data_IF_811001947952
#
_entry.id   IF_811001947952
#
_cell.length_a   1.000
_cell.length_b   1.000
_cell.length_c   1.000
_cell.angle_alpha   90.00
_cell.angle_beta   90.00
_cell.angle_gamma   90.00
#
_symmetry.space_group_name_H-M   'P 1'
#
loop_
_entity.id
_entity.type
_entity.pdbx_description
1 polymer ?
#
# COMPACT_ATOMS: atom_id res chain seq x y z
N UNK A 1 -13.40 -0.22 -87.84
CA UNK A 1 -12.63 -1.29 -86.45
C UNK A 1 -12.72 -0.46 -85.67
N UNK A 2 -13.68 -0.53 -84.96
CA UNK A 2 -13.51 0.33 -83.49
C UNK A 2 -12.31 -0.45 -82.01
N UNK A 3 -11.87 0.15 -81.52
CA UNK A 3 -10.82 -0.73 -80.58
C UNK A 3 -11.29 -1.26 -79.47
N UNK A 4 -11.26 -2.31 -79.34
CA UNK A 4 -11.53 -2.93 -77.92
C UNK A 4 -11.60 -1.73 -76.44
N UNK A 5 -12.63 -1.91 -75.47
CA UNK A 5 -12.94 -1.78 -74.11
C UNK A 5 -12.60 -2.43 -73.21
N UNK A 6 -11.49 -1.44 -72.21
CA UNK A 6 -10.61 -2.26 -71.37
C UNK A 6 -12.21 -2.62 -70.54
N UNK A 7 -11.76 -4.12 -69.92
CA UNK A 7 -13.09 -4.77 -69.03
C UNK A 7 -12.26 -4.09 -67.36
N UNK A 8 -12.90 -3.12 -66.49
CA UNK A 8 -12.45 -2.67 -65.75
C UNK A 8 -12.44 -4.05 -64.56
N UNK A 9 -11.73 -4.75 -64.33
CA UNK A 9 -11.64 -5.53 -63.16
C UNK A 9 -12.44 -4.73 -61.82
N UNK A 10 -13.26 -5.01 -61.59
CA UNK A 10 -13.45 -4.01 -60.17
C UNK A 10 -12.95 -5.19 -58.88
N UNK A 11 -11.85 -4.87 -58.44
CA UNK A 11 -10.95 -5.48 -57.40
C UNK A 11 -12.38 -5.03 -56.39
N UNK A 12 -12.71 -5.98 -56.00
CA UNK A 12 -13.62 -5.36 -54.51
C UNK A 12 -12.70 -5.65 -53.19
N UNK A 13 -11.86 -4.18 -53.32
CA UNK A 13 -11.68 -3.30 -52.00
C UNK A 13 -11.84 -3.59 -51.15
N UNK A 14 -11.92 -5.13 -50.24
CA UNK A 14 -13.23 -5.50 -49.38
C UNK A 14 -12.37 -4.87 -48.11
N UNK A 15 -13.59 -3.48 -47.60
CA UNK A 15 -13.82 -2.36 -46.95
C UNK A 15 -12.63 -2.48 -45.98
N UNK A 16 -12.00 -2.15 -45.45
CA UNK A 16 -10.97 -2.57 -44.27
C UNK A 16 -11.90 -1.65 -43.00
N UNK A 17 -12.93 -2.13 -42.31
CA UNK A 17 -13.33 -1.78 -41.14
C UNK A 17 -12.84 -1.55 -39.94
N UNK A 18 -12.89 -0.06 -39.77
CA UNK A 18 -11.66 0.83 -38.85
C UNK A 18 -12.65 0.54 -37.53
N UNK A 19 -11.95 0.29 -36.40
CA UNK A 19 -12.49 0.62 -35.13
C UNK A 19 -13.45 1.40 -34.23
N UNK A 20 -13.31 2.58 -35.49
CA UNK A 20 -14.96 3.51 -35.27
C UNK A 20 -16.30 3.04 -36.60
N UNK A 21 -16.05 2.47 -36.76
CA UNK A 21 -17.03 1.68 -37.49
C UNK A 21 -17.38 0.66 -36.44
N UNK A 22 -17.57 -0.02 -35.15
CA UNK A 22 -18.33 -0.32 -34.38
C UNK A 22 -19.04 0.54 -34.05
N UNK A 23 -20.51 0.07 -33.30
CA UNK A 23 -21.47 0.60 -33.12
C UNK A 23 -20.88 0.33 -31.56
N UNK A 24 -21.35 1.99 -31.12
CA UNK A 24 -21.11 2.63 -29.64
C UNK A 24 -21.77 1.61 -28.59
N UNK A 25 -22.77 1.09 -28.74
CA UNK A 25 -23.43 -0.17 -27.90
C UNK A 25 -22.83 -1.07 -27.76
N UNK A 26 -22.01 -1.74 -29.14
CA UNK A 26 -20.86 -2.62 -28.92
C UNK A 26 -20.20 -1.97 -27.69
N UNK A 27 -19.03 -1.01 -28.22
CA UNK A 27 -17.63 -0.36 -27.58
C UNK A 27 -18.29 -0.12 -25.71
N UNK A 28 -19.57 0.47 -25.45
CA UNK A 28 -19.56 0.33 -24.31
C UNK A 28 -20.05 0.03 -23.49
N UNK A 29 -20.96 -0.91 -24.02
CA UNK A 29 -21.46 -2.52 -22.97
C UNK A 29 -20.83 -3.68 -23.11
N UNK A 30 -20.06 -4.20 -24.43
CA UNK A 30 -19.12 -5.25 -24.67
C UNK A 30 -17.67 -5.39 -24.74
N UNK A 31 -16.99 -4.13 -24.62
CA UNK A 31 -15.57 -4.10 -24.96
C UNK A 31 -15.10 -3.30 -23.89
N UNK A 32 -15.24 -1.82 -23.47
CA UNK A 32 -15.08 -1.25 -22.59
C UNK A 32 -15.38 -1.92 -21.03
N UNK A 33 -16.55 -2.31 -20.82
CA UNK A 33 -16.72 -3.29 -19.63
C UNK A 33 -15.73 -4.49 -19.08
N UNK A 34 -15.09 -4.75 -20.16
CA UNK A 34 -13.94 -5.59 -19.76
C UNK A 34 -12.86 -5.69 -19.25
N UNK A 35 -12.57 -4.22 -20.07
CA UNK A 35 -11.15 -3.51 -19.66
C UNK A 35 -10.73 -3.15 -17.84
N UNK A 36 -9.71 -3.43 -17.59
CA UNK A 36 -9.23 -3.01 -16.08
C UNK A 36 -9.16 -1.64 -16.11
N UNK A 37 -8.75 -1.27 -15.13
CA UNK A 37 -9.02 0.32 -14.73
C UNK A 37 -7.69 0.88 -15.33
N UNK A 38 -6.31 0.46 -15.51
CA UNK A 38 -4.96 0.89 -16.31
C UNK A 38 -5.66 1.04 -18.09
N UNK A 39 -6.22 -0.28 -18.37
CA UNK A 39 -6.25 -0.15 -19.85
C UNK A 39 -7.37 0.64 -20.47
N UNK A 40 -8.35 0.30 -19.33
CA UNK A 40 -9.34 2.03 -19.62
C UNK A 40 -8.73 2.93 -19.89
N UNK A 41 -8.13 3.36 -18.96
CA UNK A 41 -7.49 4.88 -19.04
C UNK A 41 -6.36 4.77 -20.48
N UNK A 42 -5.38 4.22 -20.61
CA UNK A 42 -4.84 3.69 -21.71
C UNK A 42 -5.62 3.61 -23.65
N UNK A 43 -6.87 3.40 -23.26
CA UNK A 43 -8.12 3.33 -24.41
C UNK A 43 -8.30 4.32 -24.48
N UNK A 44 -9.20 5.32 -23.36
CA UNK A 44 -9.22 6.76 -23.42
C UNK A 44 -8.19 7.65 -23.69
N UNK A 45 -7.03 7.47 -24.27
CA UNK A 45 -6.07 8.48 -24.61
C UNK A 45 -5.67 8.10 -26.25
N UNK A 46 -6.18 7.56 -26.62
CA UNK A 46 -6.40 6.64 -28.36
C UNK A 46 -7.27 7.53 -29.52
N UNK A 47 -8.31 7.90 -28.84
CA UNK A 47 -9.65 8.69 -29.27
C UNK A 47 -10.37 9.49 -28.68
N UNK A 48 -11.06 10.59 -29.51
CA UNK A 48 -11.97 11.34 -28.77
C UNK A 48 -13.14 10.51 -28.24
N UNK A 49 -13.36 9.73 -28.95
CA UNK A 49 -14.68 8.72 -29.26
C UNK A 49 -14.20 7.75 -28.19
N UNK A 50 -13.25 7.13 -28.18
CA UNK A 50 -12.91 6.28 -26.91
C UNK A 50 -12.51 7.28 -25.36
N UNK A 51 -12.31 8.34 -25.31
CA UNK A 51 -12.01 9.33 -24.14
C UNK A 51 -13.22 9.57 -23.87
N UNK A 52 -14.14 9.94 -24.77
CA UNK A 52 -16.34 10.04 -24.31
C UNK A 52 -16.73 9.01 -23.48
N UNK A 53 -16.39 7.58 -24.12
CA UNK A 53 -16.89 6.76 -24.14
C UNK A 53 -16.21 5.86 -22.69
N UNK A 54 -15.24 6.26 -22.80
CA UNK A 54 -14.70 5.52 -21.22
C UNK A 54 -14.77 6.77 -19.77
N UNK A 55 -15.19 8.09 -20.34
CA UNK A 55 -15.30 8.83 -19.09
C UNK A 55 -16.77 8.24 -18.03
N UNK A 56 -17.59 7.43 -18.98
CA UNK A 56 -18.72 7.42 -18.27
C UNK A 56 -18.66 6.95 -16.48
N UNK A 57 -19.65 6.95 -15.69
CA UNK A 57 -19.02 7.16 -14.26
C UNK A 57 -19.38 5.42 -13.59
N UNK A 58 -20.36 5.06 -14.52
CA UNK A 58 -20.68 3.31 -14.30
C UNK A 58 -19.72 2.38 -14.66
N UNK A 59 -18.85 2.97 -15.63
CA UNK A 59 -17.54 1.85 -16.06
C UNK A 59 -16.60 2.18 -14.83
N UNK A 60 -16.42 3.21 -14.45
CA UNK A 60 -15.44 3.48 -12.84
C UNK A 60 -16.19 3.23 -12.20
N UNK A 61 -17.29 3.18 -11.28
CA UNK A 61 -17.55 2.71 -10.35
C UNK A 61 -17.72 1.09 -10.20
N UNK A 62 -17.94 0.26 -11.70
CA UNK A 62 -17.56 -0.86 -11.48
C UNK A 62 -16.32 -1.28 -11.33
N UNK A 63 -15.27 -0.85 -12.13
CA UNK A 63 -13.68 -1.05 -11.77
C UNK A 63 -13.71 -0.50 -10.37
N UNK A 64 -14.08 0.76 -9.90
CA UNK A 64 -13.60 0.38 -8.21
C UNK A 64 -14.20 -0.50 -7.38
N UNK A 65 -15.26 -1.17 -7.08
CA UNK A 65 -15.75 -2.38 -6.87
C UNK A 65 -15.22 -3.58 -7.11
N UNK A 66 -14.90 -3.54 -8.43
CA UNK A 66 -13.59 -5.17 -8.75
C UNK A 66 -12.92 -5.00 -7.92
N UNK A 67 -12.19 -4.10 -7.98
CA UNK A 67 -10.70 -3.73 -7.82
C UNK A 67 -10.51 -3.91 -5.86
N UNK A 68 -11.61 -2.90 -5.69
CA UNK A 68 -11.58 -2.88 -3.82
C UNK A 68 -12.67 -3.55 -3.85
N UNK A 69 -13.15 -4.63 -3.36
CA UNK A 69 -13.97 -4.74 -3.30
C UNK A 69 -14.94 -4.12 -1.72
N UNK A 70 -14.19 -3.49 -0.85
CA UNK A 70 -14.40 -2.92 0.47
C UNK A 70 -15.18 -2.01 0.21
N UNK A 71 -15.30 -1.25 -1.12
CA UNK A 71 -15.84 0.03 -1.28
C UNK A 71 -17.47 -0.50 -1.54
N UNK A 72 -17.91 -1.77 -1.73
CA UNK A 72 -19.36 -2.04 -1.77
C UNK A 72 -19.77 -2.31 -0.80
N UNK A 73 -19.18 -2.17 0.81
CA UNK A 73 -19.05 -3.11 2.08
C UNK A 73 -20.42 -2.14 3.24
N UNK A 74 -19.81 -0.31 2.93
CA UNK A 74 -20.57 0.64 2.93
C UNK A 74 -21.07 1.58 2.26
N UNK A 75 -22.88 2.12 2.63
CA UNK A 75 -23.42 2.89 1.96
C UNK A 75 -22.62 4.07 1.38
N UNK A 76 -21.80 4.84 3.35
CA UNK A 76 -21.55 5.73 3.20
C UNK A 76 -19.96 6.03 2.10
N UNK A 77 -19.42 5.04 2.18
CA UNK A 77 -18.43 4.96 0.79
C UNK A 77 -18.45 4.95 -0.52
N UNK A 78 -20.33 3.97 -0.35
CA UNK A 78 -20.44 4.42 -1.71
C UNK A 78 -20.82 5.86 -2.11
N UNK A 79 -21.87 7.02 -1.43
CA UNK A 79 -21.93 8.08 -1.50
C UNK A 79 -20.81 8.89 -1.67
N UNK A 80 -19.63 8.88 -0.89
CA UNK A 80 -18.09 9.39 -1.17
C UNK A 80 -17.29 9.51 -2.20
N UNK A 81 -17.69 7.80 -2.98
CA UNK A 81 -17.20 7.83 -4.24
C UNK A 81 -17.71 8.46 -5.68
N UNK A 82 -19.28 8.85 -5.14
CA UNK A 82 -20.00 9.74 -5.67
C UNK A 82 -19.71 11.34 -6.04
N UNK A 83 -19.11 11.64 -5.04
CA UNK A 83 -18.90 12.58 -4.46
C UNK A 83 -17.28 13.42 -4.10
N UNK A 84 -16.87 12.53 -5.16
CA UNK A 84 -15.47 12.95 -5.56
C UNK A 84 -15.28 13.79 -6.54
N UNK A 85 -14.31 14.74 -6.68
CA UNK A 85 -14.39 15.58 -7.62
C UNK A 85 -13.55 14.76 -8.98
N UNK A 86 -14.47 14.89 -9.80
CA UNK A 86 -14.23 13.64 -11.18
C UNK A 86 -14.88 12.84 -10.85
N UNK A 87 -15.47 11.97 -9.67
CA UNK A 87 -16.03 10.94 -9.67
C UNK A 87 -15.35 9.73 -9.13
N UNK A 88 -16.00 8.94 -9.45
CA UNK A 88 -15.70 7.24 -9.22
C UNK A 88 -13.85 7.03 -9.92
N UNK A 89 -13.76 7.45 -10.91
CA UNK A 89 -12.12 7.72 -12.09
C UNK A 89 -11.48 8.48 -11.26
N UNK A 90 -11.39 9.70 -10.29
CA UNK A 90 -10.72 9.97 -9.42
C UNK A 90 -10.49 9.27 -7.79
N UNK A 91 -11.30 8.94 -7.90
CA UNK A 91 -11.05 7.84 -7.13
C UNK A 91 -10.19 6.27 -6.96
N UNK A 92 -10.35 6.20 -7.92
CA UNK A 92 -9.59 4.73 -8.82
C UNK A 92 -8.22 5.50 -9.10
N UNK A 93 -7.73 6.34 -9.81
CA UNK A 93 -6.77 7.23 -9.91
C UNK A 93 -5.91 7.64 -9.01
N UNK A 94 -6.16 7.52 -7.83
CA UNK A 94 -6.11 8.39 -6.73
C UNK A 94 -5.52 7.00 -5.85
N UNK A 95 -6.17 5.87 -5.74
CA UNK A 95 -5.87 4.92 -5.02
C UNK A 95 -5.40 3.66 -5.71
N UNK A 96 -5.01 3.58 -6.90
CA UNK A 96 -4.87 2.21 -7.62
C UNK A 96 -2.67 2.16 -7.84
N UNK A 97 -2.38 3.62 -7.67
CA UNK A 97 -1.02 3.68 -8.10
C UNK A 97 -0.18 4.07 -6.98
N UNK A 98 1.17 3.28 -6.74
CA UNK A 98 2.02 3.05 -5.75
C UNK A 98 2.22 4.48 -5.58
N UNK A 99 2.33 4.55 -3.70
CA UNK A 99 2.91 5.65 -2.86
C UNK A 99 3.75 6.35 -3.45
N UNK A 100 4.49 7.70 -3.83
CA UNK A 100 5.80 7.74 -3.64
C UNK A 100 6.56 8.86 -2.45
N UNK A 101 7.52 8.07 -2.08
CA UNK A 101 7.72 9.71 -0.46
C UNK A 101 7.75 11.23 -1.63
N UNK A 102 6.31 11.67 -0.20
CA UNK A 102 6.97 13.10 -0.70
C UNK A 102 7.25 13.97 0.36
N UNK A 103 9.07 14.29 0.16
CA UNK A 103 9.46 14.98 0.98
C UNK A 103 9.05 16.70 0.94
N UNK A 104 8.07 16.90 0.31
CA UNK A 104 7.81 18.32 0.26
C UNK A 104 7.36 18.78 2.03
N UNK A 105 7.99 19.95 2.43
CA UNK A 105 7.48 20.03 3.48
C UNK A 105 6.18 20.84 3.95
N UNK A 106 5.21 20.90 3.11
CA UNK A 106 4.13 21.58 3.25
C UNK A 106 2.78 21.15 2.89
N UNK A 107 1.87 20.71 3.96
CA UNK A 107 0.68 20.21 3.17
C UNK A 107 0.28 21.48 3.11
N UNK A 108 -1.45 21.51 2.35
CA UNK A 108 -2.05 22.48 1.86
C UNK A 108 -3.12 22.98 2.90
N UNK A 109 -3.54 22.08 3.11
CA UNK A 109 -4.86 21.62 4.22
C UNK A 109 -4.58 21.47 5.59
N UNK A 110 -5.12 21.63 6.55
CA UNK A 110 -5.37 21.11 7.84
C UNK A 110 -5.34 19.38 8.11
N UNK A 111 -4.97 18.88 8.34
CA UNK A 111 -5.00 16.93 8.98
C UNK A 111 -6.80 17.09 9.13
N UNK A 112 -6.73 15.59 8.63
CA UNK A 112 -7.99 15.67 8.89
C UNK A 112 -8.87 14.90 9.98
N UNK A 113 -9.68 15.33 10.42
CA UNK A 113 -10.60 14.94 11.39
C UNK A 113 -10.41 13.41 11.60
N UNK A 114 -11.23 12.78 10.52
CA UNK A 114 -11.45 11.18 10.30
C UNK A 114 -10.78 11.04 9.03
N UNK A 115 -10.26 9.73 9.17
CA UNK A 115 -9.85 8.76 8.31
C UNK A 115 -10.74 7.47 7.95
N UNK A 116 -10.73 7.33 6.74
CA UNK A 116 -11.61 6.10 6.30
C UNK A 116 -10.51 4.75 5.87
N UNK A 117 -10.08 3.89 6.19
CA UNK A 117 -9.48 2.45 6.18
C UNK A 117 -10.83 1.46 5.07
N UNK A 118 -10.31 1.79 4.15
CA UNK A 118 -11.30 0.47 3.13
C UNK A 118 -10.14 -0.84 2.84
N UNK A 119 -10.24 -2.11 3.26
CA UNK A 119 -9.52 -3.15 3.18
C UNK A 119 -9.62 -4.31 2.89
N UNK A 120 -8.83 -4.91 2.18
CA UNK A 120 -9.26 -5.98 0.94
C UNK A 120 -7.80 -7.08 0.86
N UNK A 121 -8.23 -8.02 1.43
CA UNK A 121 -7.08 -9.27 1.73
C UNK A 121 -7.21 -10.30 0.39
N UNK A 122 -6.80 -10.68 -0.40
CA UNK A 122 -7.14 -11.91 -1.46
C UNK A 122 -6.28 -12.91 -1.36
N UNK A 123 -6.16 -13.77 -1.49
CA UNK A 123 -5.80 -15.10 -1.43
C UNK A 123 -5.62 -15.84 -2.68
N UNK A 124 -4.62 -16.33 -3.34
CA UNK A 124 -5.15 -16.72 -5.19
C UNK A 124 -5.90 -15.83 -5.86
N UNK A 125 -6.21 -15.19 -6.15
CA UNK A 125 -7.18 -13.63 -5.74
C UNK A 125 -8.60 -13.81 -5.64
N UNK A 126 -8.55 -15.22 -4.45
CA UNK A 126 -9.92 -15.16 -3.82
C UNK A 126 -9.98 -14.17 -2.51
N UNK A 127 -11.63 -13.27 -2.42
CA UNK A 127 -11.23 -12.33 -1.30
C UNK A 127 -11.66 -13.00 0.02
N UNK A 128 -10.63 -13.13 1.05
CA UNK A 128 -10.54 -13.62 2.39
C UNK A 128 -10.63 -12.91 3.24
N UNK A 129 -11.11 -11.52 3.47
CA UNK A 129 -10.82 -10.26 4.47
C UNK A 129 -11.45 -9.13 3.35
N UNK A 130 -12.55 -8.65 3.74
CA UNK A 130 -12.85 -6.99 3.66
C UNK A 130 -13.49 -6.47 4.67
N UNK A 131 -12.93 -4.98 4.82
CA UNK A 131 -13.89 -4.32 5.93
C UNK A 131 -13.34 -2.74 5.80
N UNK A 132 -14.58 -2.20 6.03
CA UNK A 132 -14.24 -0.64 6.17
C UNK A 132 -13.99 -0.45 7.96
N UNK A 133 -13.02 0.53 8.15
CA UNK A 133 -13.20 1.37 9.08
C UNK A 133 -12.98 2.42 9.10
N UNK A 134 -13.44 3.36 10.06
CA UNK A 134 -13.74 4.81 10.39
C UNK A 134 -13.17 4.88 11.80
N UNK A 135 -11.90 5.76 11.52
CA UNK A 135 -10.98 6.48 12.59
C UNK A 135 -10.86 7.99 12.39
N UNK A 136 -11.57 8.31 14.11
CA UNK A 136 -11.57 9.42 14.39
C UNK A 136 -10.11 9.76 14.92
N UNK A 137 -9.46 11.15 14.39
CA UNK A 137 -8.48 11.57 14.75
C UNK A 137 -7.55 12.15 15.59
N UNK A 138 -9.02 13.09 15.94
CA UNK A 138 -9.05 14.42 17.05
C UNK A 138 -8.84 13.71 18.70
N UNK A 139 -9.30 12.76 18.95
CA UNK A 139 -9.18 12.51 20.43
C UNK A 139 -7.78 12.65 20.81
N UNK A 140 -7.54 12.95 21.94
CA UNK A 140 -6.27 13.08 22.91
C UNK A 140 -5.89 11.54 23.41
N UNK A 141 -6.85 10.52 23.18
CA UNK A 141 -6.23 9.60 23.15
C UNK A 141 -5.41 8.82 21.43
N UNK A 142 -6.06 9.17 20.19
CA UNK A 142 -5.35 8.97 18.91
C UNK A 142 -4.13 9.51 18.84
N UNK A 143 -3.91 10.67 19.37
CA UNK A 143 -3.26 11.71 19.15
C UNK A 143 -2.12 11.39 19.88
N UNK A 144 -1.96 11.30 20.95
CA UNK A 144 -0.53 10.80 22.16
C UNK A 144 -0.21 9.40 22.27
N UNK A 145 -1.50 8.31 21.59
CA UNK A 145 -0.96 6.84 21.71
C UNK A 145 0.09 6.63 20.21
N UNK A 146 0.32 5.23 20.62
CA UNK A 146 1.28 4.75 19.04
C UNK A 146 0.22 4.36 18.24
N UNK A 147 0.36 5.01 16.87
CA UNK A 147 -0.50 5.26 15.97
C UNK A 147 -0.64 3.58 15.69
N UNK A 148 -1.84 2.75 15.28
CA UNK A 148 -2.56 1.67 15.16
C UNK A 148 -4.12 2.16 14.87
N UNK A 149 -3.76 1.10 13.72
CA UNK A 149 -5.32 0.53 13.21
C UNK A 149 -5.72 -0.51 13.21
N UNK A 150 -6.42 -1.19 13.96
CA UNK A 150 -6.74 -2.74 14.39
C UNK A 150 -8.07 -2.79 13.63
N UNK A 151 -8.40 -3.94 12.27
CA UNK A 151 -9.71 -3.94 11.90
C UNK A 151 -10.32 -5.31 12.63
N UNK A 152 -9.59 -6.23 13.21
CA UNK A 152 -10.10 -7.22 14.15
C UNK A 152 -10.06 -6.97 15.69
N UNK A 153 -11.21 -7.39 16.25
CA UNK A 153 -11.09 -7.08 17.58
C UNK A 153 -10.55 -8.89 18.16
N UNK A 154 -10.05 -8.39 19.09
CA UNK A 154 -9.00 -9.88 20.00
C UNK A 154 -9.78 -10.81 19.82
N UNK A 155 -10.77 -10.77 19.37
CA UNK A 155 -12.01 -12.16 19.85
C UNK A 155 -12.41 -12.30 18.13
N UNK A 156 -12.62 -11.22 17.21
CA UNK A 156 -12.78 -11.49 16.32
C UNK A 156 -11.89 -12.71 15.08
N UNK A 157 -12.32 -13.95 14.84
CA UNK A 157 -11.58 -14.76 14.03
C UNK A 157 -11.76 -15.43 12.48
N UNK A 158 -11.29 -15.22 11.95
CA UNK A 158 -12.21 -15.24 10.71
C UNK A 158 -11.26 -16.46 9.91
N UNK A 159 -11.94 -17.41 9.71
CA UNK A 159 -11.94 -18.55 9.17
C UNK A 159 -11.37 -18.52 7.34
N UNK A 160 -10.42 -18.91 7.14
CA UNK A 160 -10.01 -19.01 6.02
C UNK A 160 -9.74 -20.33 4.99
N UNK A 161 -10.09 -20.86 3.89
CA UNK A 161 -9.38 -21.60 3.02
C UNK A 161 -8.87 -22.27 2.58
N UNK A 162 -7.13 -21.14 3.39
CA UNK A 162 -5.55 -21.38 3.26
C UNK A 162 -5.18 -22.57 3.79
N UNK A 163 -4.81 -24.53 2.62
CA UNK A 163 -4.13 -25.57 3.80
C UNK A 163 -2.75 -25.35 4.33
N UNK A 164 -2.98 -25.46 5.57
CA UNK A 164 -1.22 -25.35 6.16
C UNK A 164 -0.20 -26.32 5.41
N UNK A 165 0.79 -25.93 5.10
CA UNK A 165 2.05 -26.10 4.71
C UNK A 165 3.49 -26.46 5.65
N UNK A 166 3.46 -27.92 5.96
CA UNK A 166 5.29 -27.97 6.49
C UNK A 166 6.38 -27.70 5.85
N UNK A 167 6.39 -27.33 4.56
CA UNK A 167 7.62 -27.03 3.85
C UNK A 167 8.04 -25.73 3.96
N UNK A 168 9.51 -25.67 4.33
CA UNK A 168 10.19 -24.25 4.58
C UNK A 168 10.28 -23.67 3.44
N UNK A 169 10.04 -24.46 2.08
CA UNK A 169 10.04 -23.59 0.66
C UNK A 169 8.68 -22.78 0.50
N UNK A 170 7.49 -23.04 1.44
CA UNK A 170 6.11 -22.90 0.78
C UNK A 170 6.00 -21.50 1.43
N UNK A 171 6.45 -21.28 2.36
CA UNK A 171 6.75 -19.45 2.83
C UNK A 171 6.80 -18.47 1.40
N UNK A 172 7.82 -18.44 0.79
CA UNK A 172 8.22 -18.23 -0.62
C UNK A 172 6.66 -18.11 -1.43
N UNK A 173 6.17 -18.93 -1.52
CA UNK A 173 5.09 -19.35 -2.47
C UNK A 173 4.09 -18.28 -1.92
N UNK A 174 3.55 -18.53 -0.49
CA UNK A 174 2.58 -17.50 0.18
C UNK A 174 2.73 -15.92 -0.15
N UNK A 175 3.88 -15.25 -0.21
CA UNK A 175 4.52 -14.03 -0.73
C UNK A 175 4.04 -13.38 -2.14
N UNK A 176 3.67 -14.44 -2.78
CA UNK A 176 2.88 -13.89 -4.19
C UNK A 176 1.51 -14.53 -4.14
N UNK A 177 1.16 -15.52 -3.66
CA UNK A 177 -0.11 -15.80 -3.41
C UNK A 177 -1.06 -14.83 -2.55
N UNK A 178 -0.98 -14.23 -1.65
CA UNK A 178 -1.18 -13.04 -1.03
C UNK A 178 -1.27 -11.96 -1.43
N UNK A 179 -2.64 -10.92 -1.88
CA UNK A 179 -2.13 -9.61 -1.98
C UNK A 179 -3.26 -8.71 -0.99
N UNK A 180 -2.90 -7.54 -0.61
CA UNK A 180 -3.33 -6.89 -0.11
C UNK A 180 -4.08 -5.16 -0.87
N UNK A 181 -4.95 -4.85 -0.26
CA UNK A 181 -5.25 -3.23 -0.40
C UNK A 181 -5.89 -2.57 0.29
N UNK A 182 -4.80 -1.49 1.09
CA UNK A 182 -5.41 -0.80 2.58
C UNK A 182 -5.51 1.06 1.66
N UNK A 183 -6.54 1.13 1.08
CA UNK A 183 -6.99 2.56 1.05
C UNK A 183 -7.42 3.52 1.87
N UNK A 184 -6.64 4.45 2.29
CA UNK A 184 -6.76 5.04 3.16
C UNK A 184 -7.23 6.37 2.54
N UNK A 185 -8.56 6.95 3.32
CA UNK A 185 -9.78 7.77 2.32
C UNK A 185 -9.42 9.07 3.76
N UNK A 186 -9.20 10.34 3.13
CA UNK A 186 -9.69 11.88 3.51
C UNK A 186 -11.30 12.22 2.78
N UNK A 187 -11.69 11.73 3.85
CA UNK A 187 -13.60 12.04 3.29
C UNK A 187 -13.56 13.42 2.68
N UNK A 188 -13.17 14.59 3.89
CA UNK A 188 -13.29 15.60 3.94
C UNK A 188 -12.71 16.47 2.31
N UNK A 189 -11.62 16.35 2.25
CA UNK A 189 -10.41 16.60 1.65
C UNK A 189 -10.30 16.27 0.07
N UNK A 190 -11.27 14.98 0.20
CA UNK A 190 -11.54 13.46 -1.40
C UNK A 190 -10.27 13.45 -1.81
N UNK A 191 -9.46 13.12 -1.22
CA UNK A 191 -8.21 12.26 -1.10
C UNK A 191 -8.36 10.52 -1.02
N UNK A 192 -7.27 10.11 -1.82
CA UNK A 192 -7.27 8.36 -1.24
C UNK A 192 -5.98 8.29 -1.61
N UNK A 193 -5.23 7.23 -0.87
CA UNK A 193 -4.18 6.13 -1.40
C UNK A 193 -4.18 5.13 -0.60
N UNK A 194 -3.26 4.04 -1.98
CA UNK A 194 -3.11 2.74 -1.28
C UNK A 194 -1.96 3.15 -0.67
N UNK A 195 -2.02 2.26 1.04
CA UNK A 195 -0.62 2.22 1.52
C UNK A 195 0.14 0.90 1.21
N UNK A 196 -1.00 0.55 0.79
CA UNK A 196 -0.22 -1.07 0.80
C UNK A 196 0.86 -0.99 -0.78
N UNK A 197 2.10 -2.41 -0.60
CA UNK A 197 2.52 -2.82 -1.58
C UNK A 197 2.17 -3.48 -3.16
N UNK A 198 0.41 -3.95 -2.08
CA UNK A 198 -0.44 -4.93 -3.29
C UNK A 198 0.29 -6.37 -2.94
N UNK A 199 1.56 -6.60 -3.10
CA UNK A 199 2.33 -7.82 -3.08
C UNK A 199 2.60 -7.86 -1.28
N UNK A 200 3.07 -9.12 -0.92
CA UNK A 200 3.75 -9.28 0.60
C UNK A 200 5.28 -8.61 0.24
N UNK A 201 5.79 -8.30 0.73
CA UNK A 201 7.13 -7.53 1.36
C UNK A 201 8.07 -8.90 2.36
N UNK A 202 7.60 -9.11 2.78
CA UNK A 202 8.16 -10.41 3.72
C UNK A 202 6.91 -11.06 4.69
N UNK A 203 7.30 -12.29 4.42
CA UNK A 203 6.09 -13.33 5.52
C UNK A 203 7.51 -13.93 6.56
N UNK A 204 6.63 -14.15 7.48
CA UNK A 204 7.77 -15.03 8.86
C UNK A 204 6.35 -15.63 9.38
N UNK A 205 7.44 -16.67 10.11
CA UNK A 205 6.33 -17.47 10.81
C UNK A 205 7.07 -17.59 12.42
N UNK A 206 6.12 -16.75 13.31
CA UNK A 206 6.29 -16.89 14.59
C UNK A 206 7.19 -18.55 15.32
N UNK A 207 8.38 -18.39 15.85
CA UNK A 207 8.95 -19.83 16.22
C UNK A 207 7.91 -20.87 17.62
N UNK A 208 7.22 -19.97 18.05
CA UNK A 208 6.73 -20.54 19.24
C UNK A 208 5.24 -20.50 19.23
N UNK A 209 4.58 -19.62 18.51
CA UNK A 209 2.66 -19.55 18.20
C UNK A 209 2.61 -20.39 16.90
N UNK A 210 3.49 -20.28 16.09
CA UNK A 210 3.29 -20.89 14.80
C UNK A 210 2.49 -20.19 13.51
N UNK A 211 1.82 -18.80 14.32
CA UNK A 211 1.77 -18.28 13.71
C UNK A 211 2.38 -17.32 12.68
N UNK A 212 1.59 -17.42 11.19
CA UNK A 212 1.94 -16.50 10.19
C UNK A 212 2.14 -15.06 9.53
N UNK A 213 3.07 -14.01 10.04
CA UNK A 213 3.17 -12.56 9.53
C UNK A 213 3.01 -13.14 7.93
N UNK A 214 2.49 -11.86 7.27
CA UNK A 214 1.86 -11.45 6.22
C UNK A 214 2.76 -10.41 6.43
N UNK A 215 3.76 -9.54 5.67
CA UNK A 215 3.50 -7.81 6.19
C UNK A 215 3.47 -7.17 4.63
N UNK A 216 3.13 -6.12 4.54
CA UNK A 216 2.98 -4.83 3.23
C UNK A 216 3.26 -4.00 3.85
N UNK A 217 3.22 -2.34 3.08
CA UNK A 217 3.52 -1.63 3.76
C UNK A 217 3.81 -0.63 2.36
N UNK A 218 4.23 0.75 2.47
CA UNK A 218 4.89 1.67 2.27
C UNK A 218 5.89 2.58 2.62
N UNK A 219 6.86 3.20 2.08
CA UNK A 219 7.80 4.00 3.13
C UNK A 219 7.64 5.30 2.50
N UNK A 220 7.56 5.99 3.09
CA UNK A 220 7.22 7.23 2.98
C UNK A 220 8.40 8.59 3.62
N UNK A 221 8.40 9.76 3.53
CA UNK A 221 9.05 10.59 4.20
C UNK A 221 8.98 11.16 5.22
N UNK A 222 9.54 10.86 6.33
CA UNK A 222 9.42 11.40 7.45
C UNK A 222 9.68 13.00 7.33
N UNK A 223 8.96 13.39 9.11
CA UNK A 223 8.95 15.09 9.20
C UNK A 223 10.10 15.74 9.63
N UNK A 224 10.64 17.03 9.26
CA UNK A 224 10.99 18.04 9.67
C UNK A 224 12.67 17.80 9.72
N UNK A 225 13.37 16.86 9.73
CA UNK A 225 15.11 17.03 9.65
C UNK A 225 15.60 17.37 8.63
N UNK A 226 16.03 18.08 8.29
CA UNK A 226 16.64 19.30 7.80
C UNK A 226 18.52 18.06 7.94
N UNK A 227 18.75 17.59 6.96
CA UNK A 227 19.93 16.72 7.23
C UNK A 227 20.21 15.84 5.44
N UNK A 228 21.26 15.25 5.29
CA UNK A 228 21.54 14.51 3.98
C UNK A 228 20.85 13.18 4.56
N UNK A 229 20.37 12.89 5.34
CA UNK A 229 19.29 11.56 5.22
C UNK A 229 18.36 11.79 5.44
N UNK A 230 17.26 11.61 4.82
CA UNK A 230 15.93 11.84 4.68
C UNK A 230 15.31 11.11 5.73
N UNK A 231 14.64 11.87 7.36
CA UNK A 231 13.93 10.43 7.68
C UNK A 231 13.32 9.76 6.90
N UNK A 232 13.25 8.23 6.95
CA UNK A 232 12.17 7.76 6.33
C UNK A 232 11.02 6.69 7.37
N UNK A 233 9.84 6.39 7.21
CA UNK A 233 8.63 5.75 7.87
C UNK A 233 8.66 4.85 6.98
N UNK A 234 8.43 3.47 7.87
CA UNK A 234 7.47 2.40 7.10
C UNK A 234 5.82 2.71 7.95
N UNK A 235 4.99 2.54 6.74
CA UNK A 235 3.55 2.47 6.75
C UNK A 235 3.52 1.22 6.93
N UNK A 236 3.73 0.33 8.13
CA UNK A 236 3.83 -1.43 8.11
C UNK A 236 2.09 -1.57 8.10
N UNK A 237 1.64 -2.76 7.21
CA UNK A 237 0.21 -3.63 7.42
C UNK A 237 0.91 -4.93 7.07
N UNK A 238 0.75 -5.16 8.61
CA UNK A 238 0.45 -6.57 9.07
C UNK A 238 -0.62 -7.55 8.97
N UNK A 239 -1.05 -8.94 8.34
CA UNK A 239 -1.85 -9.48 8.29
C UNK A 239 -1.14 -10.59 9.37
N UNK A 240 -1.67 -11.03 10.14
CA UNK A 240 -1.40 -12.40 11.15
C UNK A 240 -2.57 -13.63 11.35
N UNK A 241 -1.96 -14.61 10.63
CA UNK A 241 -3.20 -15.40 10.28
C UNK A 241 -2.35 -16.99 11.06
N UNK A 242 -3.33 -17.45 11.86
CA UNK A 242 -3.09 -18.95 12.64
C UNK A 242 -3.72 -20.11 12.28
N UNK A 243 -3.07 -21.37 12.63
CA UNK A 243 -4.15 -22.55 12.68
C UNK A 243 -5.52 -22.25 13.49
N UNK A 244 -6.21 -22.45 12.64
CA UNK A 244 -7.81 -23.62 13.15
C UNK A 244 -7.31 -24.52 13.53
N UNK A 245 -8.54 -25.36 14.22
CA UNK A 245 -8.87 -26.61 14.52
C UNK A 245 -8.93 -27.69 13.42
N UNK A 246 -9.57 -27.61 12.36
CA UNK A 246 -9.38 -28.20 10.88
C UNK A 246 -7.96 -27.87 10.05
N UNK A 247 -6.80 -27.31 10.59
CA UNK A 247 -5.57 -27.38 9.95
C UNK A 247 -5.95 -26.01 8.71
N UNK A 248 -6.78 -25.41 8.81
CA UNK A 248 -6.94 -24.28 7.94
C UNK A 248 -6.70 -22.70 8.43
N UNK A 249 -6.01 -21.88 7.51
CA UNK A 249 -5.07 -21.05 8.49
C UNK A 249 -6.56 -19.54 8.37
N UNK A 250 -6.43 -19.40 9.56
CA UNK A 250 -7.53 -18.13 10.09
C UNK A 250 -6.79 -16.58 10.38
N UNK A 251 -7.49 -15.34 9.92
CA UNK A 251 -7.01 -14.51 9.80
C UNK A 251 -7.34 -13.94 11.37
N UNK A 252 -6.19 -13.78 12.30
CA UNK A 252 -6.02 -13.47 13.81
C UNK A 252 -6.21 -11.83 13.16
N UNK A 253 -5.56 -11.29 13.35
CA UNK A 253 -4.95 -9.39 12.41
C UNK A 253 -4.62 -9.05 11.80
N UNK A 254 -5.69 -8.04 11.24
CA UNK A 254 -5.14 -7.34 10.25
C UNK A 254 -5.25 -5.72 10.80
N UNK A 255 -3.38 -5.38 11.06
CA UNK A 255 -3.24 -3.40 11.31
C UNK A 255 -2.46 -3.38 10.83
N UNK A 256 -2.84 -1.44 10.94
CA UNK A 256 -2.02 -1.11 10.19
C UNK A 256 -1.17 0.18 10.99
N UNK A 257 0.05 0.49 10.97
CA UNK A 257 0.90 0.72 11.79
C UNK A 257 2.39 1.92 11.62
N UNK A 258 2.66 2.83 11.99
CA UNK A 258 3.57 3.66 11.25
C UNK A 258 4.37 3.68 12.10
N UNK A 259 5.77 3.25 11.77
CA UNK A 259 7.51 3.13 12.62
C UNK A 259 8.52 4.16 11.86
N UNK A 260 9.59 4.70 12.79
CA UNK A 260 10.49 5.00 12.37
C UNK A 260 11.67 4.15 11.83
N UNK A 261 12.58 4.83 11.42
CA UNK A 261 13.98 3.82 10.82
C UNK A 261 14.37 3.29 12.47
N UNK A 262 14.04 3.65 13.71
CA UNK A 262 14.48 3.21 14.79
C UNK A 262 13.41 1.95 15.45
N UNK A 263 12.23 1.87 14.74
CA UNK A 263 11.60 0.95 15.13
C UNK A 263 10.53 1.07 15.92
N UNK A 264 10.62 2.19 16.02
CA UNK A 264 9.98 2.97 17.27
C UNK A 264 8.13 3.35 16.98
N UNK A 265 7.06 2.92 17.15
CA UNK A 265 5.86 3.60 16.78
C UNK A 265 6.02 5.21 16.96
N UNK A 266 6.04 5.73 15.70
CA UNK A 266 5.24 7.10 16.16
C UNK A 266 3.92 7.44 16.68
N UNK A 267 3.60 8.32 17.16
CA UNK A 267 1.49 9.00 17.76
C UNK A 267 1.47 9.06 16.92
N UNK A 268 -0.09 9.24 16.75
CA UNK A 268 -1.20 9.12 16.34
C UNK A 268 -0.94 11.04 15.87
N UNK A 269 -0.33 11.97 16.24
CA UNK A 269 -0.51 13.17 15.59
C UNK A 269 0.67 12.84 14.77
N UNK A 270 1.82 12.68 14.81
CA UNK A 270 3.03 12.21 13.77
C UNK A 270 2.41 11.86 12.65
N UNK A 271 2.22 10.43 12.91
CA UNK A 271 1.80 9.71 11.61
C UNK A 271 0.50 10.40 10.65
N UNK A 272 -0.49 10.89 11.43
CA UNK A 272 -1.10 11.82 11.01
C UNK A 272 -0.43 12.62 9.98
N UNK A 273 -0.06 13.43 10.38
CA UNK A 273 1.03 14.24 9.87
C UNK A 273 1.85 13.90 8.19
N UNK A 274 2.09 12.50 8.67
CA UNK A 274 3.20 12.22 7.39
C UNK A 274 1.65 11.40 6.50
N UNK A 275 0.61 10.55 6.94
CA UNK A 275 -0.12 10.30 6.13
C UNK A 275 -0.84 10.93 5.25
N UNK A 276 -1.50 12.26 5.61
CA UNK A 276 -1.88 13.33 5.42
C UNK A 276 -1.46 14.15 4.06
N UNK A 277 0.16 14.12 4.55
CA UNK A 277 1.48 14.53 3.16
C UNK A 277 1.33 13.68 2.15
N UNK A 278 1.42 12.47 2.86
CA UNK A 278 1.49 11.13 1.77
C UNK A 278 -0.14 11.13 0.75
N UNK A 279 -0.97 11.60 1.11
CA UNK A 279 -2.31 11.77 0.42
C UNK A 279 -2.59 13.17 -0.05
N UNK A 280 -2.17 14.10 -0.20
CA UNK A 280 -1.97 15.29 -0.74
C UNK A 280 -0.52 14.72 -1.83
N UNK A 281 0.03 14.15 -1.86
CA UNK A 281 1.74 13.88 -2.19
C UNK A 281 1.26 13.03 -4.15
N UNK A 282 2.59 13.35 -4.39
CA UNK A 282 2.26 12.62 -5.93
C UNK A 282 2.23 10.84 -6.25
N UNK A 283 1.76 10.37 -6.96
CA UNK A 283 1.79 9.43 -7.39
C UNK A 283 2.47 8.75 -8.19
N UNK A 284 2.67 7.36 -8.62
CA UNK A 284 3.67 6.64 -8.92
C UNK A 284 3.06 6.29 -10.07
N UNK A 285 3.68 6.42 -11.38
CA UNK A 285 3.42 6.11 -12.88
C UNK A 285 3.57 4.55 -13.42
N UNK A 286 4.45 3.67 -12.40
CA UNK A 286 5.08 2.71 -12.67
C UNK A 286 4.66 1.44 -12.06
N UNK A 287 4.79 0.58 -12.44
CA UNK A 287 5.05 -1.20 -11.92
C UNK A 287 5.13 -1.01 -10.42
N UNK A 288 4.15 -1.21 -9.21
CA UNK A 288 3.76 -0.99 -8.21
C UNK A 288 4.31 -2.53 -7.32
N UNK A 289 4.48 -3.54 -7.99
CA UNK A 289 4.94 -4.30 -7.19
C UNK A 289 6.68 -4.28 -6.77
N UNK A 290 6.92 -3.75 -8.14
CA UNK A 290 8.73 -4.09 -8.45
C UNK A 290 8.83 -2.92 -7.48
N UNK A 291 8.64 -1.89 -7.58
CA UNK A 291 8.96 -0.69 -7.03
C UNK A 291 8.97 -0.59 -5.51
N UNK A 292 7.76 -1.25 -4.86
CA UNK A 292 7.33 -1.65 -4.10
C UNK A 292 8.37 -2.43 -2.82
N UNK A 293 8.69 -3.19 -4.07
CA UNK A 293 9.42 -4.40 -2.92
C UNK A 293 10.94 -3.79 -3.28
N UNK A 294 11.37 -2.75 -4.25
CA UNK A 294 12.92 -2.50 -4.23
C UNK A 294 12.98 -1.64 -3.09
N UNK A 295 12.12 -0.47 -2.70
CA UNK A 295 12.35 0.37 -1.61
C UNK A 295 12.04 0.36 -0.38
N UNK A 296 11.10 -1.39 0.04
CA UNK A 296 11.08 -2.25 1.48
C UNK A 296 12.42 -2.58 1.62
N UNK A 297 13.19 -3.02 -0.03
CA UNK A 297 14.56 -3.71 0.98
C UNK A 297 15.78 -2.77 1.06
N UNK A 298 15.51 -1.84 0.39
CA UNK A 298 16.85 -0.10 0.47
C UNK A 298 16.13 0.30 1.78
N UNK A 299 15.10 0.46 2.02
CA UNK A 299 14.69 0.81 3.73
C UNK A 299 15.50 -0.28 4.88
N UNK A 300 14.95 -1.67 4.48
CA UNK A 300 15.71 -2.52 5.01
C UNK A 300 17.07 -2.64 5.48
N UNK A 301 17.64 -2.22 4.00
CA UNK A 301 18.96 -2.07 4.51
C UNK A 301 19.75 -0.72 4.82
N UNK A 302 19.33 0.28 4.82
CA UNK A 302 19.38 1.47 5.96
C UNK A 302 18.73 1.08 7.18
N UNK A 303 17.70 0.61 7.77
CA UNK A 303 17.62 0.11 8.84
C UNK A 303 18.71 -0.69 9.62
N UNK A 304 19.18 -1.46 9.03
CA UNK A 304 21.02 -2.49 9.04
C UNK A 304 21.91 -1.49 9.57
N UNK A 305 21.79 -1.29 8.73
CA UNK A 305 23.60 -0.06 8.92
C UNK A 305 23.12 1.14 9.51
N UNK A 306 22.17 1.90 10.29
CA UNK A 306 22.03 2.44 11.35
C UNK A 306 22.03 1.58 12.53
N UNK A 307 21.48 0.38 12.69
CA UNK A 307 21.79 -0.53 13.45
C UNK A 307 22.83 -0.75 14.05
N UNK A 308 23.95 -0.99 13.20
CA UNK A 308 25.00 -1.54 13.19
C UNK A 308 26.06 -0.31 13.19
N UNK A 309 25.89 0.76 12.57
CA UNK A 309 26.37 2.04 13.51
C UNK A 309 26.35 2.26 14.77
N UNK A 310 25.04 2.41 15.34
CA UNK A 310 24.69 2.25 16.71
C UNK A 310 25.27 1.38 17.47
N UNK A 311 25.14 -0.07 16.92
CA UNK A 311 26.27 -0.95 17.88
C UNK A 311 27.86 -0.64 18.19
N UNK A 312 28.50 -0.10 17.12
CA UNK A 312 29.15 0.17 16.77
C UNK A 312 30.10 1.39 17.76
N UNK A 313 29.05 2.29 17.89
CA UNK A 313 29.02 3.24 18.83
C UNK A 313 28.81 2.73 20.23
N UNK A 314 28.07 2.60 20.83
CA UNK A 314 27.67 1.61 21.51
C UNK A 314 29.22 0.88 22.15
N UNK A 315 29.29 -0.38 21.61
CA UNK A 315 30.54 -0.82 22.05
C UNK A 315 32.12 -0.04 21.81
N UNK A 316 31.93 0.89 21.33
CA UNK A 316 33.33 2.23 21.46
C UNK A 316 32.80 2.66 23.04
N UNK A 317 31.64 3.16 23.09
CA UNK A 317 31.44 3.91 24.53
C UNK A 317 31.85 3.00 25.70
N UNK A 318 31.14 1.32 25.67
CA UNK A 318 31.73 0.58 26.87
C UNK A 318 32.73 0.32 26.88
N UNK A 319 33.48 0.34 25.71
CA UNK A 319 35.07 0.16 25.47
C UNK A 319 35.84 1.63 26.17
N UNK A 320 35.50 2.49 26.43
CA UNK A 320 36.04 3.66 27.06
C UNK A 320 35.74 3.51 28.62
N UNK A 321 34.57 3.14 28.66
CA UNK A 321 34.33 3.11 29.98
C UNK A 321 34.98 2.13 31.30
N UNK A 322 35.08 0.77 30.14
CA UNK A 322 35.81 -0.24 31.00
C UNK A 322 37.64 0.46 30.95
N UNK A 323 37.98 0.88 30.04
CA UNK A 323 39.08 1.58 30.05
C UNK A 323 39.43 2.45 31.44
N UNK A 324 38.67 3.52 31.45
CA UNK A 324 38.13 4.61 32.67
C UNK A 324 38.48 3.94 33.77
N UNK A 325 37.17 2.71 34.11
CA UNK A 325 37.42 1.84 35.07
C UNK A 325 38.55 1.46 35.70
N UNK A 326 39.69 0.69 35.03
CA UNK A 326 40.47 -0.10 35.03
C UNK A 326 41.72 0.93 35.53
N UNK A 327 41.70 2.36 34.77
CA UNK A 327 42.52 3.15 35.16
C UNK A 327 42.37 4.11 36.61
N UNK A 328 41.21 4.36 36.89
CA UNK A 328 40.73 4.72 38.09
C UNK A 328 41.06 4.08 38.73
N UNK A 329 41.41 2.22 39.39
CA UNK A 329 41.13 1.65 40.18
C UNK A 329 42.38 1.20 39.81
N UNK A 330 43.26 1.33 39.17
CA UNK A 330 44.68 0.98 39.52
C UNK A 330 45.25 2.11 39.93
N UNK A 331 44.54 3.65 39.89
CA UNK A 331 45.42 4.91 40.60
C UNK A 331 45.19 4.85 41.66
N UNK A 332 43.70 4.41 42.12
CA UNK A 332 43.48 3.80 43.51
C UNK A 332 44.32 2.91 44.17
N UNK A 333 44.36 1.64 43.83
CA UNK A 333 46.18 0.90 44.23
C UNK A 333 47.02 1.14 44.82
N UNK A 334 47.59 2.34 43.35
CA UNK A 334 49.05 2.66 43.57
C UNK A 334 48.98 4.24 45.00
N UNK A 335 47.86 4.53 44.53
CA UNK A 335 47.81 5.40 45.94
C UNK A 335 48.07 5.20 47.54
N UNK A 336 46.92 3.78 47.49
CA UNK A 336 47.19 3.27 48.45
C UNK A 336 48.81 1.92 49.28
N UNK A 337 49.49 1.71 48.41
CA UNK A 337 50.82 1.53 48.02
C UNK A 337 51.74 2.18 48.48
N UNK A 338 51.51 3.40 48.36
CA UNK A 338 52.69 4.91 47.92
C UNK A 338 51.93 5.48 49.44
N UNK A 339 51.07 5.19 50.39
CA UNK A 339 50.59 5.86 51.41
C UNK A 339 51.16 4.66 52.86
#
# INVERSE_FOLDING_TARGET
MSPPQPTATAVEEGGATTFPDIHQDILSTHILTRLDGPSLASASSTSSQLHALSSHHHLWTTICHSTFPSTTTSPRLLHLLSSFPGGPRSFFSLSFPLLLPNFSPTTTSPPPAELISAVDVHYKNNLIFTKVQETETTTSWFMCSPFRIDLLDTKDVISTTIRHRDDDGAWTSLSDEVTLSWILIDPVGNQAANLSTHKAVSVQRHWLSGEVQVRFGSVLAGGNRRGPTSELVHCGIVVTCGESEGGELQVREVSLQVEDMDGMHLTGKDSLVILHRALEGKRGHMRREEEGRRRYREYMEMKRERRERKLKTEWTLDMLCVAFGVTIFSAFWLFLLCT
#
